data_IF_540077433933
#
_entry.id   IF_540077433933
#
_cell.length_a   1.000
_cell.length_b   1.000
_cell.length_c   1.000
_cell.angle_alpha   90.00
_cell.angle_beta   90.00
_cell.angle_gamma   90.00
#
_symmetry.space_group_name_H-M   'P 1'
#
loop_
_entity.id
_entity.type
_entity.pdbx_description
1 polymer ?
#
# COMPACT_ATOMS: atom_id res chain seq x y z
N UNK A 1 -132.95 -47.93 11.42
CA UNK A 1 -132.37 -48.15 9.61
C UNK A 1 -132.87 -46.95 8.53
N UNK A 2 -132.95 -46.75 7.66
CA UNK A 2 -131.99 -46.99 6.70
C UNK A 2 -131.31 -46.13 5.73
N UNK A 3 -130.05 -45.78 6.20
CA UNK A 3 -128.69 -45.83 5.80
C UNK A 3 -128.79 -46.11 4.40
N UNK A 4 -127.74 -45.69 3.67
CA UNK A 4 -126.57 -45.44 2.86
C UNK A 4 -125.85 -46.03 1.62
N UNK A 5 -127.43 -45.97 1.10
CA UNK A 5 -127.40 -46.03 -0.70
C UNK A 5 -126.49 -45.23 -1.16
N UNK A 6 -128.02 -43.77 -1.42
CA UNK A 6 -127.01 -42.78 -2.12
C UNK A 6 -126.45 -41.90 -1.69
N UNK A 7 -126.14 -41.53 -0.46
CA UNK A 7 -124.76 -40.95 -0.06
C UNK A 7 -123.45 -41.41 -0.66
N UNK A 8 -123.49 -43.42 -0.67
CA UNK A 8 -122.47 -43.95 -1.15
C UNK A 8 -122.15 -43.90 -2.70
N UNK A 9 -123.35 -43.25 -3.69
CA UNK A 9 -123.32 -43.11 -5.09
C UNK A 9 -122.67 -42.23 -5.26
N UNK A 10 -123.43 -40.43 -4.38
CA UNK A 10 -122.90 -39.71 -4.56
C UNK A 10 -121.16 -39.64 -4.09
N UNK A 11 -120.67 -40.14 -2.90
CA UNK A 11 -119.59 -40.49 -2.33
C UNK A 11 -118.77 -41.22 -3.46
N UNK A 12 -118.91 -42.33 -4.29
CA UNK A 12 -118.04 -42.62 -5.21
C UNK A 12 -117.82 -41.78 -6.69
N UNK A 13 -118.98 -41.32 -6.52
CA UNK A 13 -118.89 -40.12 -8.28
C UNK A 13 -117.88 -39.23 -7.23
N UNK A 14 -118.07 -38.36 -6.26
CA UNK A 14 -116.85 -37.60 -5.43
C UNK A 14 -115.47 -38.12 -5.71
N UNK A 15 -115.52 -39.62 -5.19
CA UNK A 15 -114.01 -39.75 -4.87
C UNK A 15 -113.38 -40.08 -6.94
N UNK A 16 -114.28 -40.85 -7.42
CA UNK A 16 -114.05 -40.62 -8.78
C UNK A 16 -113.39 -39.34 -9.45
N UNK A 17 -114.26 -38.49 -9.09
CA UNK A 17 -114.11 -37.18 -9.60
C UNK A 17 -112.95 -36.76 -9.07
N UNK A 18 -112.69 -36.71 -7.48
CA UNK A 18 -111.23 -36.46 -7.16
C UNK A 18 -110.34 -37.60 -7.34
N UNK A 19 -110.41 -38.54 -8.17
CA UNK A 19 -108.91 -39.24 -8.05
C UNK A 19 -108.89 -38.97 -10.01
N UNK A 20 -109.89 -39.12 -11.20
CA UNK A 20 -109.43 -38.06 -12.01
C UNK A 20 -108.85 -36.98 -11.98
N UNK A 21 -109.08 -36.02 -11.18
CA UNK A 21 -108.54 -34.96 -10.82
C UNK A 21 -107.19 -35.38 -10.19
N UNK A 22 -106.92 -36.46 -9.22
CA UNK A 22 -106.00 -36.60 -8.94
C UNK A 22 -105.00 -36.77 -9.68
N UNK A 23 -105.55 -37.58 -10.64
CA UNK A 23 -104.08 -38.25 -11.99
C UNK A 23 -104.25 -37.65 -12.75
N UNK A 24 -105.36 -36.59 -13.06
CA UNK A 24 -104.80 -35.64 -14.01
C UNK A 24 -104.05 -34.45 -12.95
N UNK A 25 -103.79 -33.65 -12.50
CA UNK A 25 -102.97 -33.14 -11.27
C UNK A 25 -101.46 -33.85 -11.19
N UNK A 26 -101.49 -35.34 -11.10
CA UNK A 26 -100.10 -35.69 -11.32
C UNK A 26 -99.15 -36.39 -12.26
N UNK A 27 -100.34 -36.70 -13.76
CA UNK A 27 -99.79 -36.28 -14.52
C UNK A 27 -99.20 -35.03 -15.49
N UNK A 28 -100.37 -34.07 -15.11
CA UNK A 28 -99.45 -32.60 -14.88
C UNK A 28 -98.46 -32.14 -14.47
N UNK A 29 -98.34 -32.76 -13.60
CA UNK A 29 -97.02 -32.81 -12.66
C UNK A 29 -96.16 -33.28 -13.20
N UNK A 30 -96.08 -34.91 -13.44
CA UNK A 30 -95.00 -35.35 -14.27
C UNK A 30 -94.43 -34.64 -15.96
N UNK A 31 -95.52 -34.15 -16.27
CA UNK A 31 -95.38 -33.60 -17.12
C UNK A 31 -94.79 -32.14 -17.60
N UNK A 32 -95.33 -31.02 -15.81
CA UNK A 32 -94.29 -30.21 -15.84
C UNK A 32 -93.02 -30.64 -14.80
N UNK A 33 -92.71 -31.55 -14.77
CA UNK A 33 -91.75 -32.41 -14.16
C UNK A 33 -90.48 -32.70 -15.96
N UNK A 34 -91.15 -33.16 -16.35
CA UNK A 34 -90.28 -33.31 -17.75
C UNK A 34 -90.63 -32.35 -18.35
N UNK A 35 -91.45 -31.07 -18.73
CA UNK A 35 -90.82 -30.03 -19.34
C UNK A 35 -90.17 -28.88 -18.87
N UNK A 36 -89.78 -28.97 -17.78
CA UNK A 36 -88.69 -28.52 -16.64
C UNK A 36 -87.36 -29.16 -17.33
N UNK A 37 -87.46 -30.53 -17.02
CA UNK A 37 -85.83 -31.03 -17.01
C UNK A 37 -86.01 -30.91 -18.71
N UNK A 38 -86.94 -31.04 -19.21
CA UNK A 38 -86.65 -30.73 -20.87
C UNK A 38 -85.88 -29.25 -21.29
N UNK A 39 -86.92 -28.15 -20.60
CA UNK A 39 -86.20 -26.59 -20.73
C UNK A 39 -84.79 -26.55 -19.86
N UNK A 40 -84.18 -27.30 -19.07
CA UNK A 40 -82.81 -27.41 -18.84
C UNK A 40 -81.86 -27.87 -19.28
N UNK A 41 -82.67 -29.04 -19.63
CA UNK A 41 -81.36 -29.75 -20.78
C UNK A 41 -81.22 -29.30 -22.02
N UNK A 42 -82.07 -27.57 -22.16
CA UNK A 42 -81.88 -26.50 -23.29
C UNK A 42 -81.24 -25.76 -23.21
N UNK A 43 -81.42 -25.34 -22.14
CA UNK A 43 -80.35 -24.15 -21.28
C UNK A 43 -79.18 -24.41 -21.50
N UNK A 44 -79.01 -25.88 -20.70
CA UNK A 44 -77.83 -26.38 -20.53
C UNK A 44 -77.08 -26.46 -21.71
N UNK A 45 -77.66 -26.75 -22.81
CA UNK A 45 -77.51 -26.86 -24.07
C UNK A 45 -76.58 -25.32 -25.03
N UNK A 46 -77.84 -24.46 -24.17
CA UNK A 46 -77.29 -23.12 -25.12
C UNK A 46 -76.60 -22.27 -24.15
N UNK A 47 -76.41 -22.68 -22.78
CA UNK A 47 -75.40 -22.24 -21.84
C UNK A 47 -73.73 -22.99 -22.48
N UNK A 48 -73.92 -24.20 -22.47
CA UNK A 48 -72.59 -24.77 -23.70
C UNK A 48 -72.52 -24.02 -24.59
N UNK A 49 -73.12 -23.94 -25.36
CA UNK A 49 -73.03 -23.49 -27.00
C UNK A 49 -72.27 -21.89 -27.10
N UNK A 50 -72.55 -21.25 -25.50
CA UNK A 50 -72.01 -19.61 -25.62
C UNK A 50 -70.49 -19.76 -24.87
N UNK A 51 -70.95 -20.73 -23.31
CA UNK A 51 -69.99 -20.30 -22.78
C UNK A 51 -68.43 -21.45 -23.17
N UNK A 52 -68.66 -22.83 -23.61
CA UNK A 52 -67.81 -23.44 -23.91
C UNK A 52 -66.86 -22.83 -24.87
N UNK A 53 -67.45 -21.96 -26.16
CA UNK A 53 -66.62 -20.88 -26.93
C UNK A 53 -65.71 -20.09 -26.02
N UNK A 54 -66.33 -19.41 -25.20
CA UNK A 54 -65.74 -17.85 -24.21
C UNK A 54 -64.91 -18.70 -23.59
N UNK A 55 -64.86 -20.37 -23.67
CA UNK A 55 -63.60 -20.73 -22.40
C UNK A 55 -62.41 -21.27 -23.25
N UNK A 56 -62.66 -21.48 -24.29
CA UNK A 56 -61.41 -22.06 -25.84
C UNK A 56 -61.36 -20.69 -25.84
N UNK A 57 -61.41 -19.62 -26.34
CA UNK A 57 -60.98 -18.27 -26.22
C UNK A 57 -60.36 -17.67 -24.79
N UNK A 58 -60.51 -17.93 -23.79
CA UNK A 58 -59.77 -17.66 -22.79
C UNK A 58 -58.65 -18.44 -22.92
N UNK A 59 -58.94 -19.52 -23.10
CA UNK A 59 -57.43 -20.29 -22.62
C UNK A 59 -56.38 -20.41 -23.93
N UNK A 60 -57.17 -19.96 -25.24
CA UNK A 60 -56.04 -19.57 -26.39
C UNK A 60 -55.43 -18.19 -26.50
N UNK A 61 -56.56 -17.37 -25.62
CA UNK A 61 -55.41 -16.15 -25.16
C UNK A 61 -54.66 -16.10 -24.37
N UNK A 62 -54.73 -17.08 -22.89
CA UNK A 62 -53.62 -16.98 -22.38
C UNK A 62 -52.45 -17.86 -22.07
N UNK A 63 -52.61 -18.91 -23.26
CA UNK A 63 -51.76 -19.19 -23.96
C UNK A 63 -51.00 -18.76 -24.84
N UNK A 64 -51.40 -17.46 -25.74
CA UNK A 64 -50.30 -16.91 -26.43
C UNK A 64 -49.67 -15.92 -25.95
N UNK A 65 -50.70 -15.35 -24.44
CA UNK A 65 -50.11 -14.30 -23.68
C UNK A 65 -49.02 -14.95 -22.93
N UNK A 66 -48.99 -16.50 -22.51
CA UNK A 66 -48.28 -17.36 -21.69
C UNK A 66 -46.90 -17.50 -22.90
N UNK A 67 -46.93 -18.26 -24.31
CA UNK A 67 -45.85 -18.13 -25.14
C UNK A 67 -45.25 -17.01 -25.16
N UNK A 68 -46.13 -15.94 -24.67
CA UNK A 68 -45.03 -14.40 -25.34
C UNK A 68 -44.29 -14.20 -23.97
N UNK A 69 -44.54 -14.87 -23.15
CA UNK A 69 -44.05 -14.75 -21.87
C UNK A 69 -42.71 -15.16 -21.55
N UNK A 70 -42.94 -16.57 -22.58
CA UNK A 70 -41.34 -17.64 -22.34
C UNK A 70 -40.79 -17.00 -23.62
N UNK A 71 -41.20 -16.49 -24.63
CA UNK A 71 -40.20 -15.76 -25.74
C UNK A 71 -39.68 -15.16 -25.20
N UNK A 72 -40.44 -13.91 -24.30
CA UNK A 72 -39.28 -12.52 -24.31
C UNK A 72 -38.54 -13.56 -22.70
N UNK A 73 -38.60 -14.38 -22.11
CA UNK A 73 -37.56 -14.63 -21.12
C UNK A 73 -36.81 -15.48 -21.54
N UNK A 74 -36.35 -16.42 -22.80
CA UNK A 74 -35.91 -17.10 -23.37
C UNK A 74 -34.76 -16.49 -24.21
N UNK A 75 -34.95 -15.22 -24.37
CA UNK A 75 -34.82 -14.17 -25.42
C UNK A 75 -33.96 -13.40 -23.88
N UNK A 76 -34.15 -13.27 -22.70
CA UNK A 76 -33.34 -12.81 -21.68
C UNK A 76 -32.41 -13.92 -21.39
N UNK A 77 -32.50 -14.63 -20.97
CA UNK A 77 -32.03 -16.19 -21.01
C UNK A 77 -30.79 -15.85 -21.95
N UNK A 78 -30.95 -15.87 -23.23
CA UNK A 78 -29.69 -15.71 -24.47
C UNK A 78 -28.99 -14.62 -24.45
N UNK A 79 -29.14 -13.67 -23.71
CA UNK A 79 -28.98 -12.35 -23.53
C UNK A 79 -27.96 -12.40 -22.51
N UNK A 80 -28.40 -12.88 -21.27
CA UNK A 80 -27.64 -12.91 -20.65
C UNK A 80 -26.60 -14.29 -20.24
N UNK A 81 -26.64 -15.20 -21.02
CA UNK A 81 -25.57 -16.14 -21.76
C UNK A 81 -24.81 -15.16 -22.95
N UNK A 82 -24.95 -14.49 -23.40
CA UNK A 82 -24.15 -13.98 -24.69
C UNK A 82 -23.42 -12.87 -23.68
N UNK A 83 -23.93 -11.85 -22.65
CA UNK A 83 -23.47 -11.40 -21.71
C UNK A 83 -22.10 -11.94 -21.00
N UNK A 84 -22.73 -13.01 -20.31
CA UNK A 84 -21.84 -13.75 -19.50
C UNK A 84 -20.82 -14.67 -20.05
N UNK A 85 -20.52 -15.09 -21.32
CA UNK A 85 -19.60 -15.52 -22.17
C UNK A 85 -18.88 -14.41 -22.61
N UNK A 86 -18.97 -13.05 -23.08
CA UNK A 86 -18.56 -11.83 -23.26
C UNK A 86 -17.78 -11.74 -22.49
N UNK A 87 -18.25 -11.28 -20.92
CA UNK A 87 -17.43 -11.01 -19.51
C UNK A 87 -16.25 -11.96 -19.36
N UNK A 88 -16.65 -13.56 -19.42
CA UNK A 88 -15.41 -14.51 -19.39
C UNK A 88 -14.43 -14.47 -20.30
N UNK A 89 -14.74 -14.37 -21.51
CA UNK A 89 -13.57 -13.80 -22.58
C UNK A 89 -12.97 -12.52 -22.41
N UNK A 90 -13.43 -11.24 -21.68
CA UNK A 90 -12.66 -9.97 -21.17
C UNK A 90 -11.43 -10.20 -20.14
N UNK A 91 -12.46 -11.45 -19.17
CA UNK A 91 -11.64 -11.95 -18.06
C UNK A 91 -10.26 -12.52 -18.41
N UNK A 92 -10.81 -13.15 -19.33
CA UNK A 92 -9.32 -14.55 -20.19
C UNK A 92 -8.68 -13.61 -20.60
N UNK A 93 -9.10 -12.70 -21.19
CA UNK A 93 -8.07 -11.66 -21.93
C UNK A 93 -7.52 -11.12 -21.36
N UNK A 94 -8.05 -10.69 -20.34
CA UNK A 94 -7.40 -9.65 -19.07
C UNK A 94 -6.37 -10.44 -18.28
N UNK A 95 -6.44 -11.55 -17.75
CA UNK A 95 -5.77 -12.39 -17.32
C UNK A 95 -4.90 -12.89 -18.06
N UNK A 96 -4.90 -13.14 -19.78
CA UNK A 96 -4.15 -13.33 -20.46
C UNK A 96 -2.81 -12.00 -20.46
N UNK A 97 -3.54 -11.31 -20.74
CA UNK A 97 -2.45 -9.60 -20.51
C UNK A 97 -1.41 -9.42 -20.01
N UNK A 98 -1.92 -9.69 -18.40
CA UNK A 98 -1.43 -9.78 -16.78
C UNK A 98 -0.35 -10.52 -17.12
N UNK A 99 -0.57 -11.77 -17.08
CA UNK A 99 0.62 -13.00 -17.56
C UNK A 99 1.68 -12.43 -18.47
N UNK A 100 1.27 -11.97 -19.95
CA UNK A 100 2.15 -11.36 -20.85
C UNK A 100 2.89 -10.44 -20.42
N UNK A 101 2.34 -9.53 -19.69
CA UNK A 101 2.88 -8.64 -18.78
C UNK A 101 4.40 -8.80 -17.58
N UNK A 102 3.85 -9.95 -17.10
CA UNK A 102 4.52 -10.67 -15.89
C UNK A 102 5.72 -11.30 -16.81
N UNK A 103 5.37 -11.68 -17.71
CA UNK A 103 6.45 -13.11 -18.22
C UNK A 103 7.97 -11.76 -19.06
N UNK A 104 6.80 -10.22 -19.19
CA UNK A 104 7.63 -9.26 -19.81
C UNK A 104 8.20 -8.36 -18.45
N UNK A 105 8.38 -7.84 -17.58
CA UNK A 105 8.59 -7.85 -16.15
C UNK A 105 9.07 -9.21 -16.04
N UNK A 106 9.24 -10.38 -15.96
CA UNK A 106 10.32 -11.34 -15.53
C UNK A 106 11.71 -10.89 -16.63
N UNK A 107 11.25 -11.22 -17.86
CA UNK A 107 12.54 -10.92 -18.81
C UNK A 107 13.70 -9.62 -18.92
N UNK A 108 12.92 -8.61 -18.30
CA UNK A 108 13.33 -7.43 -17.86
C UNK A 108 14.68 -7.96 -16.82
N UNK A 109 13.82 -8.45 -15.67
CA UNK A 109 15.17 -8.33 -14.40
C UNK A 109 15.61 -9.34 -15.00
N UNK A 110 15.66 -10.44 -15.50
CA UNK A 110 16.68 -11.19 -16.13
C UNK A 110 17.83 -10.37 -16.86
N UNK A 111 17.33 -9.98 -18.23
CA UNK A 111 18.40 -9.02 -18.52
C UNK A 111 19.21 -7.72 -17.49
N UNK A 112 18.62 -7.11 -16.86
CA UNK A 112 19.03 -6.36 -15.73
C UNK A 112 19.87 -6.91 -15.05
N UNK A 113 19.68 -8.23 -14.63
CA UNK A 113 20.71 -9.05 -13.49
C UNK A 113 22.13 -9.81 -14.04
N UNK A 114 21.86 -10.24 -15.43
CA UNK A 114 22.63 -10.77 -16.23
C UNK A 114 23.44 -9.72 -16.51
N UNK A 115 23.04 -8.19 -16.65
CA UNK A 115 24.09 -7.24 -17.27
C UNK A 115 24.91 -7.01 -16.01
N UNK A 116 23.81 -6.74 -14.76
CA UNK A 116 24.75 -6.04 -13.23
C UNK A 116 25.75 -7.70 -13.26
N UNK A 117 25.62 -9.01 -13.44
CA UNK A 117 26.88 -9.82 -13.20
C UNK A 117 27.70 -9.94 -14.32
N UNK A 118 27.46 -9.66 -15.20
CA UNK A 118 28.46 -8.99 -16.65
C UNK A 118 29.15 -8.42 -16.55
N UNK A 119 28.63 -7.07 -15.93
CA UNK A 119 29.41 -5.65 -15.50
C UNK A 119 30.01 -5.77 -14.20
N UNK A 120 30.07 -6.87 -12.84
CA UNK A 120 30.41 -6.86 -11.94
C UNK A 120 31.60 -8.45 -12.34
N UNK A 121 31.33 -8.80 -13.39
CA UNK A 121 32.90 -10.07 -13.51
C UNK A 121 33.69 -9.15 -14.19
N UNK A 122 33.40 -8.36 -15.36
CA UNK A 122 34.87 -7.29 -15.83
C UNK A 122 34.49 -6.74 -14.57
N UNK A 123 34.73 -6.04 -14.18
CA UNK A 123 35.25 -5.07 -12.83
C UNK A 123 36.04 -6.02 -12.13
N UNK A 124 35.81 -7.07 -12.10
CA UNK A 124 36.60 -8.22 -10.84
C UNK A 124 38.05 -8.38 -12.10
N UNK A 125 38.17 -8.87 -13.46
CA UNK A 125 38.73 -9.26 -14.37
C UNK A 125 39.90 -8.02 -14.83
N UNK A 126 38.73 -7.01 -14.93
CA UNK A 126 40.14 -5.62 -14.62
C UNK A 126 40.41 -5.37 -13.58
N UNK A 127 40.48 -5.65 -12.41
CA UNK A 127 40.95 -5.42 -11.43
C UNK A 127 42.33 -6.41 -11.05
N UNK A 128 41.44 -7.67 -11.18
CA UNK A 128 42.67 -9.24 -11.03
C UNK A 128 43.90 -8.40 -12.29
N UNK A 129 43.85 -8.04 -13.34
CA UNK A 129 44.67 -7.63 -14.32
C UNK A 129 45.35 -6.76 -13.74
N UNK A 130 44.62 -5.94 -13.07
CA UNK A 130 45.39 -4.38 -12.87
C UNK A 130 46.30 -5.06 -11.56
N UNK A 131 46.06 -5.55 -10.72
CA UNK A 131 46.23 -6.02 -9.52
C UNK A 131 47.96 -6.91 -10.35
N UNK A 132 47.63 -8.08 -11.27
CA UNK A 132 48.91 -8.58 -11.72
C UNK A 132 49.77 -7.67 -12.63
N UNK A 133 49.46 -6.86 -13.50
CA UNK A 133 50.39 -5.71 -14.07
C UNK A 133 51.02 -5.00 -12.93
N UNK A 134 50.30 -4.23 -11.77
CA UNK A 134 51.25 -4.04 -10.57
C UNK A 134 51.75 -4.73 -10.10
N UNK A 135 51.99 -5.66 -9.53
CA UNK A 135 52.74 -6.69 -9.03
C UNK A 135 54.10 -6.68 -10.22
N UNK A 136 53.72 -7.44 -11.55
CA UNK A 136 54.76 -7.70 -12.32
C UNK A 136 55.63 -6.09 -12.29
N UNK A 137 55.33 -5.00 -12.31
CA UNK A 137 56.08 -3.67 -12.43
C UNK A 137 56.72 -3.44 -10.92
N UNK A 138 55.94 -3.99 -9.83
CA UNK A 138 56.62 -4.05 -8.56
C UNK A 138 57.96 -4.89 -8.24
N UNK A 139 57.61 -6.22 -9.18
CA UNK A 139 58.76 -7.27 -9.34
C UNK A 139 59.74 -6.85 -10.40
N UNK A 140 59.76 -6.20 -11.32
CA UNK A 140 60.85 -5.66 -11.93
C UNK A 140 61.85 -4.74 -11.13
N UNK A 141 60.60 -3.48 -10.34
CA UNK A 141 61.35 -2.49 -9.77
C UNK A 141 62.71 -3.17 -8.45
N UNK A 142 62.04 -4.14 -8.25
CA UNK A 142 62.52 -4.52 -7.30
C UNK A 142 63.82 -5.49 -7.74
N UNK A 143 63.44 -6.45 -8.99
CA UNK A 143 64.92 -6.81 -9.15
C UNK A 143 66.14 -6.00 -9.88
N UNK A 144 65.92 -5.05 -10.35
CA UNK A 144 66.79 -3.69 -10.77
C UNK A 144 67.02 -2.56 -9.53
N UNK A 145 67.09 -3.16 -8.51
CA UNK A 145 67.26 -2.46 -7.21
C UNK A 145 68.30 -3.83 -6.77
N UNK A 146 67.64 -4.95 -6.47
CA UNK A 146 68.55 -6.10 -6.31
C UNK A 146 70.16 -6.11 -7.56
N UNK A 147 69.98 -6.05 -8.48
CA UNK A 147 70.93 -5.90 -9.62
C UNK A 147 71.99 -4.87 -9.28
N UNK A 148 71.12 -3.48 -8.73
CA UNK A 148 72.03 -2.20 -8.15
C UNK A 148 72.72 -2.45 -7.21
N UNK A 149 72.09 -3.01 -6.36
CA UNK A 149 72.73 -3.21 -4.97
C UNK A 149 73.71 -4.44 -4.96
N UNK A 150 74.03 -5.25 -5.44
CA UNK A 150 74.47 -6.48 -5.97
C UNK A 150 76.03 -5.80 -6.82
N UNK A 151 75.67 -4.73 -7.52
CA UNK A 151 76.93 -3.83 -8.38
C UNK A 151 77.25 -3.27 -7.57
N UNK A 152 77.24 -2.41 -6.35
CA UNK A 152 77.46 -1.87 -5.48
C UNK A 152 77.93 -2.04 -4.58
N UNK A 153 77.55 -3.40 -4.02
CA UNK A 153 78.18 -4.41 -3.07
C UNK A 153 79.67 -4.63 -3.96
N UNK A 154 79.63 -5.25 -5.25
CA UNK A 154 80.79 -5.58 -5.64
C UNK A 154 82.08 -4.35 -5.82
N UNK A 155 81.59 -3.45 -6.30
CA UNK A 155 82.33 -1.79 -6.58
C UNK A 155 83.25 -1.96 -4.87
N UNK A 156 82.33 -1.69 -3.75
CA UNK A 156 82.69 -1.48 -2.44
C UNK A 156 83.86 -2.43 -2.30
N UNK A 157 83.75 -3.55 -2.60
CA UNK A 157 84.16 -4.83 -2.29
C UNK A 157 85.65 -4.89 -3.04
N UNK A 158 85.84 -3.82 -4.28
CA UNK A 158 86.83 -3.75 -5.18
C UNK A 158 87.61 -2.87 -4.53
N UNK A 159 87.25 -1.45 -4.11
CA UNK A 159 87.60 -0.70 -3.50
C UNK A 159 87.80 -0.80 -2.16
N UNK A 160 87.95 -1.63 -1.32
CA UNK A 160 88.10 -2.31 -0.26
C UNK A 160 89.42 -2.88 -0.26
N UNK A 161 89.29 -3.69 -1.27
CA UNK A 161 90.45 -4.86 -1.67
C UNK A 161 91.74 -3.63 -2.61
N UNK A 162 91.58 -2.60 -3.36
CA UNK A 162 92.48 -1.57 -3.36
C UNK A 162 93.23 -1.08 -2.51
N UNK A 163 92.39 -0.57 -1.10
CA UNK A 163 92.70 0.63 -0.14
C UNK A 163 93.48 -0.61 0.81
N UNK A 164 93.52 -1.97 0.81
CA UNK A 164 94.09 -2.36 1.73
C UNK A 164 95.60 -3.11 0.91
N UNK A 165 95.55 -2.89 -0.04
CA UNK A 165 96.72 -3.09 -1.05
C UNK A 165 98.01 -1.61 -1.23
N UNK A 166 97.43 -0.98 -1.14
CA UNK A 166 97.61 0.77 -0.81
C UNK A 166 98.25 0.83 0.45
N UNK A 167 97.25 0.30 1.60
CA UNK A 167 97.90 0.28 3.31
C UNK A 167 99.10 -0.64 3.09
N UNK A 168 98.90 -1.77 2.55
CA UNK A 168 100.24 -2.75 2.87
C UNK A 168 101.38 -2.11 2.09
N UNK A 169 101.14 -1.25 0.76
CA UNK A 169 102.35 -0.94 0.26
C UNK A 169 103.12 0.13 1.24
N UNK A 170 102.00 0.99 1.74
CA UNK A 170 102.57 2.39 2.89
C UNK A 170 103.27 2.05 3.79
N UNK A 171 102.93 0.69 4.59
CA UNK A 171 103.72 -0.33 5.36
C UNK A 171 104.81 -0.77 4.88
N UNK A 172 104.96 -1.55 4.02
CA UNK A 172 106.20 -1.92 3.34
C UNK A 172 107.24 -0.78 3.09
N UNK A 173 106.76 0.13 2.31
CA UNK A 173 107.28 1.62 2.02
C UNK A 173 107.88 1.83 3.18
N UNK A 174 107.73 1.90 4.80
CA UNK A 174 107.91 2.46 6.10
C UNK A 174 108.99 1.31 6.81
N UNK A 175 108.70 0.20 6.14
CA UNK A 175 109.44 -0.70 6.65
C UNK A 175 111.22 -0.56 6.07
N UNK A 176 111.22 -0.51 4.61
CA UNK A 176 112.31 -0.08 3.94
C UNK A 176 113.12 1.28 4.31
N UNK A 177 112.21 2.28 4.64
CA UNK A 177 112.98 3.61 5.38
C UNK A 177 113.56 3.21 6.23
N UNK A 178 112.94 2.41 7.45
CA UNK A 178 113.60 2.09 8.70
C UNK A 178 114.75 1.51 8.78
N UNK A 179 114.62 0.53 7.94
CA UNK A 179 116.12 -0.64 7.45
C UNK A 179 117.25 -0.09 6.72
N UNK A 180 116.82 1.01 5.85
CA UNK A 180 117.82 2.40 5.32
C UNK A 180 118.33 3.02 6.38
N UNK A 181 117.30 3.96 7.31
CA UNK A 181 118.39 4.07 8.11
C UNK A 181 119.34 4.35 9.47
N UNK A 182 118.11 2.53 9.95
CA UNK A 182 118.90 1.58 10.42
C UNK A 182 120.93 1.55 9.60
N UNK A 183 120.68 0.63 8.53
CA UNK A 183 121.86 0.49 8.05
C UNK A 183 122.90 1.95 8.24
N UNK A 184 122.50 3.37 7.31
CA UNK A 184 123.31 4.35 7.65
C UNK A 184 123.83 4.80 9.30
N UNK A 185 122.36 4.29 10.04
CA UNK A 185 123.08 4.54 11.62
C UNK A 185 124.43 3.45 11.94
N UNK A 186 124.05 2.19 11.34
CA UNK A 186 125.09 1.48 11.62
C UNK A 186 126.69 1.52 11.05
N UNK A 187 126.37 2.14 10.17
CA UNK A 187 127.92 2.35 9.29
C UNK A 187 128.38 3.45 9.80
N UNK A 188 127.71 5.11 10.45
CA UNK A 188 128.08 5.70 10.94
C UNK A 188 128.46 5.09 12.37
N UNK A 189 127.65 4.33 12.92
CA UNK A 189 128.62 3.97 14.55
C UNK A 189 130.24 3.06 14.68
N UNK A 190 129.55 2.14 13.29
CA UNK A 190 130.99 1.82 12.94
C UNK A 190 132.28 2.29 12.27
N UNK A 191 132.44 3.60 11.77
CA UNK A 191 133.46 4.36 12.00
C UNK A 191 133.78 5.32 13.13
N UNK A 192 132.83 5.20 13.74
CA UNK A 192 133.03 6.66 15.39
C UNK A 192 134.01 5.61 16.04
N UNK A 193 133.56 4.32 16.28
CA UNK A 193 133.51 3.00 17.21
C UNK A 193 135.45 2.89 16.85
N UNK A 194 135.93 3.26 15.79
CA UNK A 194 137.45 3.23 15.33
C UNK A 194 137.88 4.33 15.43
N UNK A 195 137.45 5.86 15.44
CA UNK A 195 137.75 6.70 15.86
C UNK A 195 138.08 6.73 17.47
N UNK A 196 136.72 6.65 18.55
CA UNK A 196 137.12 6.65 19.49
C UNK A 196 137.68 5.82 20.65
N UNK A 197 138.28 4.91 19.95
CA UNK A 197 138.98 3.59 20.62
C UNK A 197 140.36 4.11 20.72
N UNK A 198 140.62 5.27 20.17
CA UNK A 198 141.95 5.86 20.02
C UNK A 198 141.70 7.62 21.25
N UNK A 199 140.65 7.69 21.32
CA UNK A 199 140.33 9.00 22.38
C UNK A 199 139.87 8.52 23.38
N UNK A 200 139.73 7.52 23.73
CA UNK A 200 139.09 6.63 24.70
C UNK A 200 139.93 6.19 26.11
N UNK A 201 141.34 5.97 25.55
CA UNK A 201 142.51 6.04 26.59
C UNK A 201 142.31 7.56 27.43
N UNK A 202 142.49 8.59 26.97
CA UNK A 202 142.98 9.88 27.60
C UNK A 202 141.45 10.96 27.75
N UNK A 203 140.14 9.97 27.26
CA UNK A 203 138.92 10.85 28.13
C UNK A 203 138.75 10.02 29.25
N UNK A 204 139.03 8.75 29.99
CA UNK A 204 139.24 8.43 31.07
C UNK A 204 138.93 8.91 31.84
N UNK A 205 139.91 9.91 32.28
CA UNK A 205 140.33 10.69 33.42
C UNK A 205 139.35 11.83 33.55
N UNK A 206 138.51 12.03 32.86
CA UNK A 206 137.92 13.41 32.72
C UNK A 206 136.04 12.92 33.42
N UNK A 207 135.96 11.74 32.56
CA UNK A 207 134.58 11.22 32.84
C UNK A 207 133.94 11.02 34.17
N UNK A 208 134.52 11.02 35.04
CA UNK A 208 134.05 11.27 36.50
C UNK A 208 133.90 12.61 36.85
N UNK A 209 134.18 13.76 36.20
CA UNK A 209 133.47 14.77 36.32
C UNK A 209 132.56 15.04 35.83
N UNK A 210 131.90 15.04 34.85
CA UNK A 210 130.67 15.58 34.12
C UNK A 210 129.25 14.58 34.45
N UNK A 211 129.39 13.25 35.42
CA UNK A 211 128.58 12.29 35.50
C UNK A 211 127.63 13.26 36.96
N UNK A 212 128.25 14.12 37.40
CA UNK A 212 127.59 14.66 38.51
C UNK A 212 126.53 15.98 38.16
N UNK A 213 126.81 16.62 36.77
CA UNK A 213 126.05 17.65 36.66
C UNK A 213 124.77 17.22 35.47
N UNK A 214 125.07 15.89 34.90
CA UNK A 214 123.97 15.30 34.28
C UNK A 214 122.21 15.15 35.20
N UNK A 215 122.98 14.95 36.42
CA UNK A 215 121.70 14.43 37.34
C UNK A 215 121.26 15.53 37.95
N UNK A 216 121.48 17.01 37.75
CA UNK A 216 120.79 18.20 37.96
C UNK A 216 119.73 18.41 36.94
N UNK A 217 119.85 18.20 35.81
CA UNK A 217 119.12 18.87 34.58
C UNK A 217 117.71 17.37 34.47
N UNK A 218 118.43 16.19 34.90
CA UNK A 218 117.30 15.49 34.59
C UNK A 218 116.07 15.61 35.65
N UNK A 219 116.18 16.52 36.90
CA UNK A 219 115.54 16.70 37.63
C UNK A 219 114.57 17.74 37.02
N UNK A 220 114.57 18.95 36.52
CA UNK A 220 114.13 19.88 36.23
C UNK A 220 113.14 19.12 35.00
N UNK A 221 113.35 18.27 34.55
CA UNK A 221 112.87 17.67 33.12
C UNK A 221 111.09 16.75 34.16
N UNK A 222 111.50 16.19 35.31
CA UNK A 222 110.84 15.14 35.92
C UNK A 222 109.50 16.42 37.00
N UNK A 223 110.15 17.93 36.96
CA UNK A 223 108.55 18.93 37.59
C UNK A 223 108.27 19.51 36.97
N UNK A 224 108.75 19.85 35.43
CA UNK A 224 107.85 20.18 34.66
C UNK A 224 106.58 19.10 34.47
N UNK A 225 107.10 17.74 33.94
CA UNK A 225 105.88 16.68 33.44
C UNK A 225 105.05 16.55 34.57
N UNK A 226 105.32 16.73 36.08
CA UNK A 226 104.46 16.30 37.45
C UNK A 226 103.37 17.60 37.22
N UNK A 227 103.87 18.60 36.60
CA UNK A 227 103.10 20.09 37.04
C UNK A 227 101.99 19.80 35.43
N UNK A 228 102.55 19.44 34.40
CA UNK A 228 101.48 19.48 33.36
C UNK A 228 100.61 18.02 34.00
N UNK A 229 100.75 17.37 34.79
CA UNK A 229 100.11 15.92 35.06
C UNK A 229 99.02 16.46 35.83
N UNK A 230 99.51 17.50 37.16
CA UNK A 230 98.41 17.55 37.88
C UNK A 230 97.75 19.16 37.52
N UNK A 231 98.00 19.95 35.83
CA UNK A 231 97.26 20.66 35.81
C UNK A 231 95.97 19.33 34.90
N UNK A 232 96.33 18.49 34.43
CA UNK A 232 95.28 17.35 33.63
C UNK A 232 94.35 16.83 34.76
N UNK A 233 94.57 16.19 36.04
CA UNK A 233 94.29 16.28 36.97
C UNK A 233 92.69 16.55 37.18
N UNK A 234 93.03 18.07 37.58
CA UNK A 234 91.98 18.86 37.88
C UNK A 234 90.91 19.57 36.55
N UNK A 235 91.41 19.42 35.20
CA UNK A 235 90.88 18.97 34.28
C UNK A 235 90.15 18.22 34.09
N UNK A 236 90.50 17.03 34.33
CA UNK A 236 89.30 15.64 34.49
C UNK A 236 88.42 16.00 35.59
N UNK A 237 88.73 16.63 36.72
CA UNK A 237 88.00 16.67 38.17
C UNK A 237 86.78 17.50 37.50
N UNK A 238 87.09 18.42 36.85
CA UNK A 238 85.69 19.88 36.42
C UNK A 238 85.22 19.31 34.87
N UNK A 239 85.87 18.19 34.71
CA UNK A 239 85.23 17.54 33.15
C UNK A 239 83.66 16.57 34.06
N UNK A 240 84.21 15.72 34.98
CA UNK A 240 83.70 14.31 35.57
C UNK A 240 82.44 15.26 36.43
N UNK A 241 82.94 16.51 36.83
CA UNK A 241 81.45 17.04 37.55
C UNK A 241 80.50 17.61 36.38
N UNK A 242 80.94 18.37 35.60
CA UNK A 242 80.08 18.63 34.49
C UNK A 242 78.96 17.51 33.66
N UNK A 243 79.79 16.08 33.76
CA UNK A 243 79.10 14.89 33.55
C UNK A 243 77.97 14.58 34.38
N UNK A 244 78.57 14.85 35.71
CA UNK A 244 77.03 14.35 36.43
C UNK A 244 76.19 15.44 36.27
N UNK A 245 76.19 16.70 36.31
CA UNK A 245 75.09 17.90 36.43
C UNK A 245 74.60 17.75 34.48
N UNK A 246 75.12 17.01 33.88
CA UNK A 246 74.34 16.64 32.29
C UNK A 246 73.54 15.41 32.40
N UNK A 247 74.10 14.62 33.15
CA UNK A 247 73.31 13.54 33.90
C UNK A 247 72.39 13.35 34.43
N UNK A 248 72.27 13.96 35.63
CA UNK A 248 71.21 14.59 36.74
C UNK A 248 69.87 15.32 36.12
N UNK A 249 70.34 16.62 35.42
CA UNK A 249 69.56 17.50 34.18
C UNK A 249 68.89 16.26 33.38
N UNK A 250 69.48 15.78 32.21
CA UNK A 250 68.96 14.41 31.58
C UNK A 250 67.91 13.66 32.08
N UNK A 251 68.29 13.65 33.73
CA UNK A 251 67.66 12.06 34.62
C UNK A 251 66.56 13.04 34.46
N UNK A 252 65.91 14.74 35.10
CA UNK A 252 65.28 15.22 35.43
C UNK A 252 64.17 15.61 34.48
N UNK A 253 64.76 16.02 33.09
CA UNK A 253 64.25 15.90 32.24
C UNK A 253 63.22 14.69 31.47
N UNK A 254 64.01 13.33 31.38
CA UNK A 254 63.31 12.23 31.56
C UNK A 254 62.42 12.26 32.65
N UNK A 255 62.11 12.48 33.42
CA UNK A 255 61.32 12.31 34.61
C UNK A 255 60.05 13.03 34.34
N UNK A 256 60.33 14.52 33.42
CA UNK A 256 59.56 15.55 33.39
C UNK A 256 58.44 15.07 31.94
N UNK A 257 59.46 14.45 31.28
CA UNK A 257 58.76 13.99 30.13
C UNK A 257 58.03 13.17 29.87
N UNK A 258 58.15 12.21 31.08
CA UNK A 258 57.38 10.39 31.34
C UNK A 258 56.15 11.48 32.45
N UNK A 259 56.46 12.16 32.99
CA UNK A 259 55.05 13.47 33.91
C UNK A 259 53.94 13.80 32.99
N UNK A 260 54.59 14.68 31.78
CA UNK A 260 53.53 15.19 30.72
C UNK A 260 53.59 14.33 29.85
N UNK A 261 53.92 13.12 29.37
CA UNK A 261 53.11 12.33 28.50
C UNK A 261 51.91 11.29 29.56
N UNK A 262 52.05 11.23 30.68
CA UNK A 262 50.82 10.48 31.81
C UNK A 262 49.80 11.19 31.56
N UNK A 263 50.22 12.92 31.86
CA UNK A 263 49.27 14.23 31.93
C UNK A 263 48.27 13.97 30.83
N UNK A 264 49.48 13.67 29.65
CA UNK A 264 48.63 13.90 28.29
C UNK A 264 47.72 13.10 27.93
N UNK A 265 48.47 11.86 28.22
CA UNK A 265 47.32 10.70 27.80
C UNK A 265 46.29 10.34 28.88
N UNK A 266 46.04 10.99 30.02
CA UNK A 266 44.69 10.91 30.52
C UNK A 266 43.77 12.02 30.24
N UNK A 267 44.48 12.90 30.14
CA UNK A 267 44.12 14.69 29.22
C UNK A 267 43.35 14.26 27.73
N UNK A 268 43.77 13.45 27.41
CA UNK A 268 43.15 12.66 25.81
C UNK A 268 41.98 11.63 26.20
N UNK A 269 42.31 10.83 26.99
CA UNK A 269 41.25 9.59 27.12
C UNK A 269 40.37 10.20 27.91
N UNK A 270 40.28 11.46 28.81
CA UNK A 270 39.12 11.78 29.02
C UNK A 270 38.19 12.68 28.50
N UNK A 271 39.04 13.47 27.13
CA UNK A 271 38.40 13.68 26.06
C UNK A 271 37.23 12.70 24.89
N UNK A 272 38.17 12.16 24.75
CA UNK A 272 37.73 10.32 24.48
C UNK A 272 36.42 10.59 24.62
N UNK A 273 36.05 9.99 26.15
CA UNK A 273 35.06 9.20 26.86
C UNK A 273 33.83 10.34 26.90
N UNK A 274 34.37 11.88 26.87
CA UNK A 274 33.30 12.93 27.21
C UNK A 274 32.85 12.57 25.04
N UNK A 275 33.92 12.77 24.01
CA UNK A 275 33.38 12.72 22.85
C UNK A 275 32.44 11.67 22.73
N UNK A 276 32.88 10.26 22.90
CA UNK A 276 31.94 9.31 22.96
C UNK A 276 30.42 9.36 23.52
N UNK A 277 30.75 9.73 24.77
CA UNK A 277 29.65 10.57 25.64
C UNK A 277 28.49 11.47 24.69
N UNK A 278 28.58 12.82 23.98
CA UNK A 278 27.94 13.33 23.42
C UNK A 278 27.66 12.69 21.98
N UNK A 279 28.74 11.76 21.24
CA UNK A 279 28.42 11.01 20.10
C UNK A 279 26.97 10.19 20.17
N UNK A 280 26.89 9.49 21.22
CA UNK A 280 25.70 8.62 21.10
C UNK A 280 24.72 9.30 22.14
N UNK A 281 25.21 10.56 22.80
CA UNK A 281 23.68 11.41 23.39
C UNK A 281 23.05 11.81 21.45
N UNK A 282 24.11 12.34 21.20
CA UNK A 282 24.00 12.93 19.34
C UNK A 282 22.63 11.87 18.83
N UNK A 283 23.51 10.92 18.63
CA UNK A 283 22.88 9.35 17.56
C UNK A 283 21.62 8.95 18.55
N UNK A 284 21.46 8.94 19.53
CA UNK A 284 20.31 8.32 20.14
C UNK A 284 19.48 9.44 19.84
N UNK A 285 19.44 10.44 20.12
CA UNK A 285 18.45 11.83 19.72
C UNK A 285 18.33 12.37 18.07
N UNK A 286 19.21 11.77 17.71
CA UNK A 286 18.91 11.84 16.23
C UNK A 286 18.13 10.72 15.58
N UNK A 287 18.13 9.50 16.28
CA UNK A 287 16.92 8.60 15.90
C UNK A 287 15.83 8.48 16.54
N UNK A 288 15.72 9.20 17.67
CA UNK A 288 14.83 9.53 18.20
C UNK A 288 13.50 10.45 17.23
N UNK A 289 14.09 11.66 16.96
CA UNK A 289 13.33 12.65 16.28
C UNK A 289 13.59 12.00 14.94
N UNK A 290 13.99 10.90 14.26
CA UNK A 290 13.67 10.39 12.96
C UNK A 290 12.41 9.73 13.24
N UNK A 291 12.33 8.87 14.27
CA UNK A 291 11.54 8.13 15.22
C UNK A 291 9.90 8.98 15.00
N UNK A 292 9.91 10.11 15.65
CA UNK A 292 9.09 10.77 16.17
C UNK A 292 8.47 11.68 14.97
N UNK A 293 9.29 11.79 13.61
CA UNK A 293 9.15 12.37 12.98
C UNK A 293 8.41 11.37 11.32
N UNK A 294 8.41 10.23 11.58
CA UNK A 294 7.62 8.83 10.71
C UNK A 294 6.71 8.73 11.90
N UNK A 295 6.35 8.62 12.98
CA UNK A 295 5.33 8.73 13.56
C UNK A 295 3.79 10.07 13.39
N UNK A 296 4.78 10.94 13.75
CA UNK A 296 3.20 11.96 13.24
C UNK A 296 3.51 12.22 11.86
N UNK A 297 4.33 11.89 11.01
CA UNK A 297 3.64 11.61 9.40
C UNK A 297 2.92 10.62 9.11
N UNK A 298 2.87 9.39 10.09
CA UNK A 298 1.85 8.48 10.23
C UNK A 298 0.06 8.89 10.83
N UNK A 299 0.56 10.06 12.10
CA UNK A 299 -0.72 10.48 12.43
C UNK A 299 -1.28 11.78 11.70
N UNK A 300 -0.79 12.24 11.24
CA UNK A 300 -1.08 13.45 9.81
C UNK A 300 -1.64 12.65 8.57
N UNK A 301 -1.53 11.84 8.03
CA UNK A 301 -2.00 10.79 7.09
C UNK A 301 -3.57 10.40 7.66
N UNK A 302 -3.24 9.78 8.80
CA UNK A 302 -4.72 9.02 9.13
C UNK A 302 -5.72 10.29 9.22
N UNK A 303 -5.51 11.57 9.90
CA UNK A 303 -6.04 12.20 10.25
C UNK A 303 -6.70 13.08 8.95
N UNK A 304 -5.64 12.79 7.94
CA UNK A 304 -5.98 13.83 6.59
C UNK A 304 -6.97 12.87 5.78
N UNK A 305 -6.77 11.55 6.03
CA UNK A 305 -7.63 10.46 5.30
C UNK A 305 -8.99 10.42 6.25
N UNK A 306 -9.49 10.27 7.29
CA UNK A 306 -10.34 10.55 8.02
C UNK A 306 -11.30 12.07 7.77
N UNK A 307 -10.65 13.43 7.79
CA UNK A 307 -11.35 14.37 7.83
C UNK A 307 -11.19 14.59 6.48
N UNK A 308 -11.08 14.07 5.19
CA UNK A 308 -11.79 14.00 4.13
C UNK A 308 -12.56 13.33 3.56
N UNK A 309 -12.68 11.81 4.51
CA UNK A 309 -13.95 10.93 4.57
C UNK A 309 -15.25 11.47 5.45
N UNK A 310 -14.64 11.99 6.36
CA UNK A 310 -15.86 13.13 6.93
C UNK A 310 -16.55 13.90 5.90
N UNK A 311 -15.29 14.56 6.07
CA UNK A 311 -16.05 15.90 4.57
C UNK A 311 -16.66 15.72 3.88
N UNK A 312 -16.35 14.76 3.21
CA UNK A 312 -17.25 13.63 1.75
C UNK A 312 -18.56 13.30 2.31
N UNK A 313 -18.69 12.95 3.45
CA UNK A 313 -20.04 12.17 4.01
C UNK A 313 -20.72 13.21 4.67
N UNK A 314 -20.07 14.35 4.77
CA UNK A 314 -20.84 15.88 4.82
C UNK A 314 -21.44 16.49 4.14
N UNK A 315 -20.73 16.64 2.75
CA UNK A 315 -21.28 17.14 1.50
C UNK A 315 -22.12 16.15 0.78
N UNK A 316 -21.95 15.01 0.85
CA UNK A 316 -23.13 14.07 0.45
C UNK A 316 -24.39 14.17 1.20
N UNK A 317 -24.29 14.59 2.96
CA UNK A 317 -25.69 14.75 3.89
C UNK A 317 -26.29 16.15 2.94
N UNK A 318 -25.34 17.10 3.02
CA UNK A 318 -25.57 19.05 2.36
C UNK A 318 -26.38 18.31 1.12
N UNK A 319 -25.77 17.79 0.04
CA UNK A 319 -26.42 17.48 -1.28
C UNK A 319 -27.73 17.15 -1.28
N UNK A 320 -28.00 16.11 -0.51
CA UNK A 320 -29.36 15.20 -0.09
C UNK A 320 -30.49 16.08 0.38
N UNK A 321 -29.89 17.20 1.69
CA UNK A 321 -30.68 18.17 1.92
C UNK A 321 -30.90 19.08 1.12
N UNK A 322 -30.22 19.64 0.45
CA UNK A 322 -30.34 20.61 -0.76
C UNK A 322 -30.91 20.11 -1.91
N UNK A 323 -31.01 18.73 -1.88
CA UNK A 323 -32.13 18.27 -3.18
C UNK A 323 -33.64 17.90 -2.78
N UNK A 324 -33.81 17.82 -1.24
CA UNK A 324 -34.78 17.59 -0.89
C UNK A 324 -35.53 18.90 -0.33
N UNK A 325 -34.52 19.80 -0.51
CA UNK A 325 -35.17 20.94 -0.07
C UNK A 325 -35.69 21.93 -1.16
N UNK A 326 -35.16 21.36 -2.84
CA UNK A 326 -35.06 21.84 -4.05
C UNK A 326 -36.76 21.02 -4.46
N UNK A 327 -36.45 19.80 -3.98
CA UNK A 327 -37.79 19.02 -4.16
C UNK A 327 -39.12 19.57 -3.65
N UNK A 328 -39.26 20.23 -2.49
CA UNK A 328 -40.17 20.19 -1.26
C UNK A 328 -40.34 21.95 -2.22
N UNK A 329 -39.24 22.87 -2.27
CA UNK A 329 -39.87 24.18 -2.74
C UNK A 329 -40.28 23.89 -4.17
N UNK A 330 -40.52 22.54 -5.35
CA UNK A 330 -41.16 22.38 -6.69
C UNK A 330 -42.68 21.42 -6.28
N UNK A 331 -42.60 20.71 -5.22
CA UNK A 331 -43.70 19.90 -4.91
C UNK A 331 -44.72 21.24 -4.21
N UNK A 332 -44.31 21.86 -3.26
CA UNK A 332 -44.84 23.42 -2.63
C UNK A 332 -45.85 24.29 -3.43
N UNK A 333 -45.33 24.25 -5.00
CA UNK A 333 -45.75 24.85 -6.16
C UNK A 333 -46.94 24.43 -6.71
N UNK A 334 -47.29 23.15 -6.35
CA UNK A 334 -48.26 22.22 -6.86
C UNK A 334 -49.61 22.61 -5.68
N UNK A 335 -49.05 22.29 -4.54
CA UNK A 335 -50.17 22.72 -3.55
C UNK A 335 -51.26 23.41 -3.43
N UNK A 336 -52.23 23.39 -2.96
CA UNK A 336 -53.36 24.51 -2.85
C UNK A 336 -53.19 25.58 -1.87
N UNK A 337 -53.87 26.83 -1.89
CA UNK A 337 -53.24 27.38 -0.93
C UNK A 337 -53.95 27.45 0.24
N UNK A 338 -55.36 26.17 0.55
CA UNK A 338 -55.27 26.07 1.44
C UNK A 338 -54.32 24.83 2.16
N UNK A 339 -53.29 24.26 1.31
CA UNK A 339 -52.81 23.15 2.06
C UNK A 339 -51.45 24.40 2.29
N UNK A 340 -51.37 25.12 1.86
CA UNK A 340 -49.93 26.33 1.75
C UNK A 340 -50.03 27.16 3.32
N UNK A 341 -51.51 27.51 3.48
CA UNK A 341 -51.69 28.06 4.52
C UNK A 341 -51.84 27.31 6.06
N UNK A 342 -52.44 25.54 5.45
CA UNK A 342 -52.70 24.90 6.70
C UNK A 342 -51.94 23.60 6.51
N UNK A 343 -50.45 23.49 6.13
CA UNK A 343 -50.26 22.16 6.08
C UNK A 343 -50.25 21.09 6.56
N UNK A 344 -50.53 21.46 7.74
CA UNK A 344 -50.92 19.70 8.57
C UNK A 344 -52.52 20.07 9.25
N UNK A 345 -53.35 19.11 8.67
CA UNK A 345 -54.26 18.94 10.03
C UNK A 345 -54.27 19.20 11.23
N UNK A 346 -55.02 20.22 11.48
CA UNK A 346 -54.59 20.34 13.31
C UNK A 346 -56.10 19.18 13.76
N UNK A 347 -54.55 18.67 14.91
CA UNK A 347 -55.00 17.83 15.67
C UNK A 347 -56.34 17.74 16.66
N UNK A 348 -57.74 17.78 16.19
CA UNK A 348 -59.20 18.22 16.58
C UNK A 348 -60.02 17.03 16.33
N UNK A 349 -59.49 15.31 16.60
CA UNK A 349 -60.50 14.54 17.36
C UNK A 349 -59.84 13.49 18.54
N UNK A 350 -60.14 13.80 19.76
CA UNK A 350 -59.70 13.23 20.34
C UNK A 350 -60.06 12.04 20.53
N UNK A 351 -59.04 11.07 21.55
CA UNK A 351 -60.02 9.76 21.74
C UNK A 351 -59.93 8.34 21.10
N UNK A 352 -58.91 8.47 20.22
CA UNK A 352 -58.42 7.41 19.20
C UNK A 352 -56.75 6.91 18.68
N UNK A 353 -56.15 7.02 20.05
CA UNK A 353 -54.76 5.91 19.91
C UNK A 353 -55.39 4.77 20.43
N UNK A 354 -55.73 4.13 19.19
CA UNK A 354 -55.69 2.98 19.06
C UNK A 354 -54.17 2.18 19.19
N UNK A 355 -53.51 1.68 19.82
CA UNK A 355 -52.20 1.32 19.21
C UNK A 355 -52.14 -0.42 18.73
N UNK A 356 -52.28 0.06 17.35
CA UNK A 356 -52.30 -0.77 16.21
C UNK A 356 -50.75 -1.62 16.60
N UNK A 357 -50.79 -2.71 16.61
CA UNK A 357 -49.23 -3.30 17.23
C UNK A 357 -48.81 -4.34 16.32
N UNK A 358 -48.40 -3.33 15.17
CA UNK A 358 -47.67 -4.52 13.49
C UNK A 358 -46.45 -4.17 13.84
N UNK A 359 -45.80 -5.39 13.55
CA UNK A 359 -44.52 -5.50 13.26
C UNK A 359 -43.58 -5.26 11.92
N UNK A 360 -44.42 -4.24 11.42
CA UNK A 360 -43.24 -4.15 9.67
C UNK A 360 -42.65 -2.88 9.71
N UNK A 361 -41.30 -2.81 9.37
CA UNK A 361 -40.96 -1.57 9.22
C UNK A 361 -41.32 -0.15 9.55
N UNK A 362 -40.37 0.11 10.39
CA UNK A 362 -39.82 1.20 10.97
C UNK A 362 -40.48 2.78 10.31
N UNK A 363 -41.73 2.77 10.75
CA UNK A 363 -42.71 4.12 10.94
C UNK A 363 -41.59 5.30 11.76
N UNK A 364 -40.58 5.99 11.10
CA UNK A 364 -40.41 7.31 11.61
C UNK A 364 -41.49 8.22 12.07
N UNK A 365 -41.79 8.02 13.42
CA UNK A 365 -42.65 8.88 14.19
C UNK A 365 -42.69 10.31 13.75
N UNK A 366 -41.63 11.35 13.76
CA UNK A 366 -41.36 12.28 13.13
C UNK A 366 -41.89 12.85 12.03
N UNK A 367 -41.99 11.75 10.97
CA UNK A 367 -42.96 11.98 9.75
C UNK A 367 -44.21 11.65 9.78
N UNK A 368 -44.82 11.32 10.50
CA UNK A 368 -46.04 10.93 10.78
C UNK A 368 -47.40 12.22 10.30
N UNK A 369 -46.54 13.40 10.13
CA UNK A 369 -47.73 14.99 9.80
C UNK A 369 -47.57 15.13 8.15
N UNK A 370 -46.15 14.63 7.82
CA UNK A 370 -45.83 14.41 6.67
C UNK A 370 -46.82 13.07 5.74
N UNK A 371 -46.68 12.09 6.21
CA UNK A 371 -47.69 10.96 5.94
C UNK A 371 -49.01 11.48 5.69
N UNK A 372 -49.41 12.17 6.83
CA UNK A 372 -50.52 12.78 6.95
C UNK A 372 -50.99 13.64 5.88
N UNK A 373 -50.48 14.34 5.63
CA UNK A 373 -49.92 15.77 4.21
C UNK A 373 -50.73 14.72 3.08
N UNK A 374 -49.89 13.66 2.81
CA UNK A 374 -49.46 13.14 1.84
C UNK A 374 -50.97 12.44 1.89
N UNK A 375 -51.58 11.61 2.57
CA UNK A 375 -52.95 11.12 2.07
C UNK A 375 -54.09 12.38 2.32
N UNK A 376 -53.68 13.34 2.69
CA UNK A 376 -54.77 14.47 2.35
C UNK A 376 -55.06 14.28 0.38
N UNK A 377 -54.02 15.20 0.07
CA UNK A 377 -53.17 15.11 -1.40
C UNK A 377 -54.10 14.12 -1.93
N UNK A 378 -53.61 12.85 -1.67
CA UNK A 378 -54.30 11.44 -2.33
C UNK A 378 -55.37 11.48 -2.62
N UNK A 379 -56.03 11.81 -1.64
CA UNK A 379 -57.60 11.73 -1.52
C UNK A 379 -58.47 12.79 -2.27
N UNK A 380 -57.54 13.68 -2.23
CA UNK A 380 -57.98 15.16 -2.89
C UNK A 380 -57.81 14.65 -4.04
N UNK A 381 -56.96 13.98 -5.11
CA UNK A 381 -56.61 13.44 -6.28
C UNK A 381 -57.69 12.46 -6.33
N UNK A 382 -58.08 11.63 -5.25
CA UNK A 382 -59.06 10.30 -6.06
C UNK A 382 -60.12 11.32 -6.33
N UNK A 383 -60.88 12.01 -5.70
CA UNK A 383 -62.39 12.61 -5.43
C UNK A 383 -62.06 13.58 -6.73
N UNK A 384 -61.20 14.11 -7.47
CA UNK A 384 -61.09 14.78 -8.47
C UNK A 384 -61.09 13.67 -9.43
N UNK A 385 -60.59 12.46 -9.36
CA UNK A 385 -60.96 11.53 -10.30
C UNK A 385 -62.45 10.79 -10.57
N UNK A 386 -62.73 10.51 -9.67
CA UNK A 386 -64.11 10.34 -9.72
C UNK A 386 -64.84 11.38 -10.01
N UNK A 387 -65.10 12.92 -9.77
CA UNK A 387 -65.70 13.55 -10.38
C UNK A 387 -65.53 14.18 -12.16
N UNK A 388 -64.07 13.69 -12.65
CA UNK A 388 -63.58 13.51 -13.59
C UNK A 388 -64.45 12.40 -14.53
N UNK A 389 -64.56 11.48 -13.66
CA UNK A 389 -64.57 10.32 -14.14
C UNK A 389 -66.67 10.08 -14.70
N UNK A 390 -66.82 11.17 -13.62
CA UNK A 390 -68.59 11.47 -13.94
C UNK A 390 -69.12 11.92 -15.16
N UNK A 391 -67.97 12.96 -15.05
CA UNK A 391 -68.30 14.01 -15.74
C UNK A 391 -68.16 13.70 -17.43
N UNK A 392 -66.77 12.60 -17.44
CA UNK A 392 -66.93 11.71 -18.40
C UNK A 392 -67.75 10.97 -19.25
N UNK A 393 -68.63 10.33 -18.19
CA UNK A 393 -69.57 10.05 -18.15
C UNK A 393 -71.14 10.54 -19.15
N UNK A 394 -71.41 11.72 -17.79
CA UNK A 394 -72.77 12.71 -18.48
C UNK A 394 -71.95 13.34 -20.01
N UNK A 395 -70.45 13.75 -19.83
CA UNK A 395 -70.68 14.04 -21.58
C UNK A 395 -70.43 13.23 -22.44
N UNK A 396 -70.45 12.51 -22.32
CA UNK A 396 -70.47 11.06 -23.32
C UNK A 396 -72.38 10.81 -23.31
N UNK A 397 -73.14 10.96 -22.65
CA UNK A 397 -74.56 11.06 -22.68
C UNK A 397 -75.23 12.58 -23.25
N UNK A 398 -75.04 13.54 -23.29
CA UNK A 398 -75.30 14.49 -23.64
C UNK A 398 -75.19 14.92 -25.09
N UNK A 399 -73.80 14.28 -25.34
CA UNK A 399 -73.38 13.66 -26.99
C UNK A 399 -73.99 12.95 -27.53
N UNK A 400 -74.84 11.75 -26.83
CA UNK A 400 -75.41 10.93 -27.38
C UNK A 400 -77.22 11.42 -27.67
N UNK A 401 -77.64 12.05 -26.85
CA UNK A 401 -78.49 12.80 -27.00
C UNK A 401 -78.78 13.83 -27.96
N UNK A 402 -77.70 14.70 -27.90
CA UNK A 402 -77.76 15.72 -28.93
C UNK A 402 -77.48 14.84 -30.17
N UNK A 403 -76.86 14.02 -30.45
CA UNK A 403 -76.63 13.88 -31.77
C UNK A 403 -77.92 12.84 -31.83
N UNK A 404 -78.81 12.46 -30.87
CA UNK A 404 -80.42 11.55 -31.49
C UNK A 404 -81.13 13.14 -31.80
N UNK A 405 -81.14 13.82 -30.78
CA UNK A 405 -81.93 15.04 -31.64
C UNK A 405 -82.02 15.84 -32.38
N UNK A 406 -80.70 15.95 -32.79
CA UNK A 406 -80.43 16.37 -34.40
C UNK A 406 -81.13 15.75 -35.55
N UNK A 407 -80.94 14.45 -35.18
CA UNK A 407 -80.72 13.01 -35.89
C UNK A 407 -80.42 13.61 -37.80
N UNK A 408 -78.82 13.68 -37.41
CA UNK A 408 -77.90 14.08 -38.19
C UNK A 408 -77.27 13.25 -39.45
N UNK A 409 -77.85 12.86 -40.17
CA UNK A 409 -77.75 11.49 -41.00
C UNK A 409 -76.15 11.81 -41.64
N UNK A 410 -74.87 13.05 -41.66
CA UNK A 410 -73.97 12.96 -42.25
C UNK A 410 -72.90 13.05 -40.57
N UNK A 411 -73.44 13.51 -39.77
CA UNK A 411 -72.51 13.27 -38.42
C UNK A 411 -72.38 12.24 -37.72
N UNK A 412 -70.84 12.10 -37.63
CA UNK A 412 -70.48 10.65 -36.95
C UNK A 412 -70.92 9.98 -35.88
N UNK A 413 -71.54 9.25 -35.68
CA UNK A 413 -72.16 9.03 -34.29
C UNK A 413 -70.51 8.83 -33.65
N UNK A 414 -70.71 8.99 -32.06
CA UNK A 414 -69.92 8.69 -31.01
C UNK A 414 -70.01 7.38 -30.92
N UNK A 415 -68.89 6.97 -31.41
CA UNK A 415 -69.18 4.92 -31.40
C UNK A 415 -69.77 4.57 -29.94
N UNK A 416 -70.71 3.84 -29.78
CA UNK A 416 -71.38 3.50 -28.73
C UNK A 416 -70.70 2.04 -28.18
N UNK A 417 -69.83 2.51 -27.61
CA UNK A 417 -68.91 1.07 -26.70
C UNK A 417 -69.92 1.04 -25.88
N UNK A 418 -71.05 0.59 -25.72
CA UNK A 418 -72.05 0.21 -24.91
C UNK A 418 -72.40 -1.54 -25.10
N UNK A 419 -71.68 -2.14 -26.64
CA UNK A 419 -72.49 -3.09 -27.36
C UNK A 419 -71.02 -3.73 -27.65
N UNK A 420 -69.64 -3.26 -26.67
CA UNK A 420 -68.46 -3.85 -27.18
C UNK A 420 -68.25 -4.76 -26.19
N UNK A 421 -68.58 -4.10 -24.80
CA UNK A 421 -68.31 -5.40 -23.67
C UNK A 421 -68.86 -6.61 -23.02
N UNK A 422 -70.23 -6.56 -23.82
CA UNK A 422 -71.23 -7.76 -23.60
C UNK A 422 -71.51 -9.16 -24.20
N UNK A 423 -70.27 -9.14 -25.35
CA UNK A 423 -70.29 -10.15 -26.00
C UNK A 423 -68.19 -10.66 -26.26
N UNK A 424 -67.47 -9.91 -25.86
CA UNK A 424 -66.44 -11.20 -24.70
C UNK A 424 -67.21 -11.32 -23.63
N UNK A 425 -68.15 -12.52 -24.12
CA UNK A 425 -68.69 -13.14 -22.66
C UNK A 425 -67.69 -14.66 -22.95
N UNK A 426 -65.29 -15.68 -21.34
CA UNK A 426 -64.49 -15.05 -20.22
C UNK A 426 -63.13 -14.35 -20.85
N UNK A 427 -62.23 -14.00 -19.98
CA UNK A 427 -60.94 -14.44 -19.74
C UNK A 427 -60.65 -13.82 -18.56
N UNK A 428 -60.69 -14.88 -17.78
CA UNK A 428 -61.34 -14.70 -16.18
C UNK A 428 -60.07 -14.26 -15.69
N UNK A 429 -60.15 -12.61 -15.07
CA UNK A 429 -58.87 -12.61 -14.23
C UNK A 429 -59.21 -12.91 -12.79
N UNK A 430 -58.01 -13.69 -12.46
CA UNK A 430 -57.87 -14.16 -11.07
C UNK A 430 -57.54 -12.64 -10.31
N UNK A 431 -57.95 -12.79 -8.98
CA UNK A 431 -58.10 -11.93 -8.11
C UNK A 431 -56.94 -11.68 -7.85
N UNK A 432 -56.56 -10.56 -8.00
CA UNK A 432 -55.39 -9.77 -7.49
C UNK A 432 -55.96 -9.20 -6.62
N UNK A 433 -55.49 -9.21 -4.97
CA UNK A 433 -55.55 -8.37 -4.72
C UNK A 433 -54.33 -7.51 -4.75
N UNK A 434 -54.56 -5.59 -4.35
CA UNK A 434 -54.04 -4.78 -4.02
C UNK A 434 -53.07 -4.67 -3.02
N UNK A 435 -52.04 -5.68 -3.37
CA UNK A 435 -51.18 -5.87 -1.96
C UNK A 435 -50.27 -4.40 -2.62
N UNK A 436 -50.00 -3.43 -1.29
CA UNK A 436 -48.89 -2.80 -1.22
C UNK A 436 -47.27 -3.31 -2.47
N UNK A 437 -47.73 -2.90 -3.76
CA UNK A 437 -46.60 -3.26 -4.53
C UNK A 437 -46.01 -1.80 -5.40
N UNK A 438 -47.04 -0.90 -5.68
CA UNK A 438 -46.95 0.09 -6.78
C UNK A 438 -45.50 1.35 -6.38
N UNK A 439 -44.96 1.19 -5.02
CA UNK A 439 -43.98 1.60 -3.78
C UNK A 439 -43.12 1.06 -4.06
N UNK A 440 -42.58 -0.27 -4.45
CA UNK A 440 -41.57 -1.19 -4.95
C UNK A 440 -41.45 -0.74 -6.62
N UNK A 441 -41.54 -0.03 -7.25
CA UNK A 441 -41.80 0.84 -8.56
C UNK A 441 -40.50 2.19 -8.50
N UNK A 442 -41.40 3.10 -7.53
CA UNK A 442 -40.36 4.11 -7.04
C UNK A 442 -39.48 3.66 -6.29
N UNK A 443 -39.15 2.89 -5.41
CA UNK A 443 -37.94 2.66 -5.09
C UNK A 443 -36.57 2.06 -5.99
N UNK A 444 -37.01 1.49 -6.61
CA UNK A 444 -36.28 1.04 -8.10
C UNK A 444 -35.61 2.20 -8.86
N UNK A 445 -36.09 3.24 -8.73
CA UNK A 445 -35.67 4.63 -9.40
C UNK A 445 -34.41 5.14 -8.40
N UNK A 446 -34.13 4.55 -7.28
CA UNK A 446 -33.04 4.89 -6.52
C UNK A 446 -32.00 4.46 -6.54
N UNK A 447 -32.24 3.01 -6.58
CA UNK A 447 -30.90 1.76 -6.70
C UNK A 447 -29.97 2.61 -8.11
N UNK A 448 -30.41 3.41 -8.87
CA UNK A 448 -29.62 4.00 -9.58
C UNK A 448 -28.37 5.09 -9.24
N UNK A 449 -28.31 5.08 -7.92
CA UNK A 449 -26.62 5.74 -7.35
C UNK A 449 -25.73 4.48 -6.76
N UNK A 450 -24.94 4.01 -7.40
CA UNK A 450 -24.05 2.91 -6.52
C UNK A 450 -23.67 3.00 -5.78
N UNK A 451 -23.78 1.73 -4.53
CA UNK A 451 -23.06 1.54 -4.09
C UNK A 451 -22.78 0.01 -3.94
N UNK A 452 -21.30 -0.34 -4.77
CA UNK A 452 -21.08 -1.74 -4.35
C UNK A 452 -20.59 -2.35 -2.76
N UNK A 453 -21.53 -2.84 -1.68
CA UNK A 453 -21.17 -3.26 -0.75
C UNK A 453 -20.02 -4.67 -1.02
N UNK A 454 -19.28 -5.15 0.22
CA UNK A 454 -18.37 -5.44 0.09
C UNK A 454 -18.62 -6.45 1.67
#
# INVERSE_FOLDING_TARGET
>A
MPKGKNAKKAAKKAAAMRQQFKDYFERERTYGLLSIARREKEWKKMLMKISVPHMREELDFAWISFERAMDNKDMEITLLLEELNRTEEQLNMNFKNHLDHIDEFIATFQATTNQLKTDFNNNITELEKSMDDNFGGIYEIWKEDEIYLKTVIYILGMVKKEQRETILADFYNKLEQLETKNAQKLQRIRSFLTDTHLALEAESEKLLSEYQQNLSKRRVYYENLKHQDDILKKNLEAQIQKLQEMYDTSKILKRKLFDCQSYLGRRVSDLENEWQFFNNAYTLLKRKLANDRQLDARKLQVLTVSFTETAQILEKIKHKGEHLLKLAAVCRKLETQEEKILPFPCENIGGFHKTINVEEEVYIKEMELFWGKVAQAEASRDALMEERNFLLKENKELKRELHNYCQCLNCPMPQTQFNAELNTNKTAPKSKSFNVTDGIKELRKFSMHGINLV
#
